data_IF_307465380983
#
_entry.id   IF_307465380983
#
_cell.length_a   1.000
_cell.length_b   1.000
_cell.length_c   1.000
_cell.angle_alpha   90.00
_cell.angle_beta   90.00
_cell.angle_gamma   90.00
#
_symmetry.space_group_name_H-M   'P 1'
#
loop_
_entity.id
_entity.type
_entity.pdbx_description
1 polymer ?
#
# COMPACT_ATOMS: atom_id res chain seq x y z
N UNK A 1 28.01 -21.15 47.01
CA UNK A 1 28.13 -20.12 46.08
C UNK A 1 29.16 -20.62 45.06
N UNK A 2 28.45 -20.44 43.54
CA UNK A 2 28.65 -20.87 42.33
C UNK A 2 28.34 -19.28 41.41
N UNK A 3 29.92 -18.86 40.75
CA UNK A 3 29.79 -18.11 40.49
C UNK A 3 29.29 -16.91 38.96
N UNK A 4 28.06 -16.16 39.59
CA UNK A 4 27.81 -15.48 37.96
C UNK A 4 28.66 -14.96 37.23
N UNK A 5 29.03 -15.87 36.14
CA UNK A 5 30.27 -14.82 35.00
C UNK A 5 28.93 -14.53 34.42
N UNK A 6 29.07 -13.15 34.29
CA UNK A 6 28.37 -12.45 33.35
C UNK A 6 28.58 -12.74 31.44
N UNK A 7 27.25 -12.73 30.94
CA UNK A 7 27.70 -13.17 29.46
C UNK A 7 27.29 -10.89 29.06
N UNK A 8 28.40 -10.65 28.99
CA UNK A 8 28.98 -9.25 28.11
C UNK A 8 28.62 -9.18 26.84
N UNK A 9 27.10 -9.04 26.64
CA UNK A 9 26.80 -8.29 24.95
C UNK A 9 28.07 -8.11 24.01
N UNK A 10 28.40 -8.83 23.24
CA UNK A 10 28.97 -8.31 21.78
C UNK A 10 28.88 -6.60 21.57
N UNK A 11 29.38 -5.61 21.70
CA UNK A 11 29.36 -4.31 21.48
C UNK A 11 29.66 -4.44 20.13
N UNK A 12 28.57 -4.16 19.43
CA UNK A 12 28.18 -3.46 17.94
C UNK A 12 29.25 -2.37 17.66
N UNK A 13 30.61 -2.11 17.27
CA UNK A 13 31.76 -1.25 16.73
C UNK A 13 31.48 0.23 16.17
N UNK A 14 31.71 0.72 16.76
CA UNK A 14 31.01 2.30 16.54
C UNK A 14 32.04 2.28 15.36
N UNK A 15 31.84 2.11 14.10
CA UNK A 15 32.86 2.59 12.93
C UNK A 15 31.95 2.97 12.00
N UNK A 16 32.20 4.45 11.62
CA UNK A 16 32.70 5.47 10.81
C UNK A 16 32.17 6.63 11.23
N UNK A 17 32.35 7.48 11.97
CA UNK A 17 32.71 8.72 11.76
C UNK A 17 33.66 9.60 10.78
N UNK A 18 33.08 10.08 9.82
CA UNK A 18 33.43 10.63 8.60
C UNK A 18 33.61 12.08 9.08
N UNK A 19 34.25 12.09 9.50
CA UNK A 19 34.54 14.01 9.53
C UNK A 19 35.05 14.32 8.27
N UNK A 20 34.47 14.57 7.19
CA UNK A 20 34.49 15.39 6.41
C UNK A 20 33.98 16.98 6.48
N UNK A 21 34.67 17.84 6.41
CA UNK A 21 34.34 19.12 6.94
C UNK A 21 34.54 20.32 5.39
N UNK A 22 33.22 20.36 4.32
CA UNK A 22 33.32 20.59 3.07
C UNK A 22 33.51 22.14 2.99
N UNK A 23 34.69 22.67 2.34
CA UNK A 23 35.08 23.85 2.35
C UNK A 23 33.82 24.69 1.82
N UNK A 24 32.97 25.85 2.71
CA UNK A 24 32.41 26.70 2.40
C UNK A 24 32.09 27.68 1.11
N UNK A 25 31.32 27.46 0.28
CA UNK A 25 31.28 28.07 -1.03
C UNK A 25 30.77 29.36 -0.61
N UNK A 26 30.90 30.53 -1.31
CA UNK A 26 30.73 31.69 -0.95
C UNK A 26 29.23 31.79 -2.12
N UNK A 27 28.00 31.27 -1.45
CA UNK A 27 26.71 31.47 -2.89
C UNK A 27 26.29 30.36 -2.45
N UNK A 28 24.82 30.16 -1.68
CA UNK A 28 24.06 29.45 -1.90
C UNK A 28 23.71 29.28 -0.20
N UNK A 29 22.24 28.69 -0.07
CA UNK A 29 21.69 28.15 1.23
C UNK A 29 21.83 26.92 1.23
N UNK A 30 22.83 26.54 2.74
CA UNK A 30 23.32 25.52 1.95
C UNK A 30 22.24 23.87 1.91
N UNK A 31 22.28 22.94 1.39
CA UNK A 31 21.92 21.74 0.75
C UNK A 31 21.23 21.51 2.58
N UNK A 32 19.80 20.91 2.50
CA UNK A 32 19.34 20.16 3.28
C UNK A 32 19.68 18.61 3.58
N UNK A 33 20.11 17.65 4.69
CA UNK A 33 20.56 16.54 4.26
C UNK A 33 19.07 16.04 4.85
N UNK A 34 18.52 14.97 3.97
CA UNK A 34 17.51 13.80 4.08
C UNK A 34 18.05 12.64 4.84
N UNK A 35 17.24 12.68 5.53
CA UNK A 35 16.77 11.33 6.25
C UNK A 35 16.37 10.27 5.54
N UNK A 36 16.62 9.57 5.05
CA UNK A 36 16.27 8.36 3.83
C UNK A 36 15.84 7.74 4.28
N UNK A 37 16.09 6.74 5.52
CA UNK A 37 15.82 5.61 6.22
C UNK A 37 14.16 6.17 6.97
N UNK A 38 14.14 7.07 7.51
CA UNK A 38 12.88 7.59 7.90
C UNK A 38 12.03 7.93 6.98
N UNK A 39 12.01 8.47 5.90
CA UNK A 39 11.79 8.58 4.49
C UNK A 39 11.33 7.24 4.13
N UNK A 40 11.79 5.97 4.12
CA UNK A 40 11.20 4.82 3.60
C UNK A 40 10.43 4.02 4.34
N UNK A 41 10.54 4.63 5.79
CA UNK A 41 9.63 4.16 7.26
C UNK A 41 8.35 4.44 6.94
N UNK A 42 7.92 6.36 6.63
CA UNK A 42 6.76 6.67 6.31
C UNK A 42 6.22 5.93 4.71
N UNK A 43 6.89 6.38 3.89
CA UNK A 43 6.22 5.81 2.51
C UNK A 43 6.09 3.71 2.55
N UNK A 44 6.65 3.28 3.57
CA UNK A 44 6.00 1.72 3.56
C UNK A 44 5.15 1.76 4.03
N UNK A 45 4.37 2.77 4.95
CA UNK A 45 2.89 2.98 5.17
C UNK A 45 2.03 3.73 4.59
N UNK A 46 2.94 3.93 3.35
CA UNK A 46 1.57 5.09 2.53
C UNK A 46 1.41 5.84 3.15
N UNK A 47 2.35 7.25 3.74
CA UNK A 47 2.30 8.15 3.91
C UNK A 47 3.02 8.91 1.95
N UNK A 48 2.18 10.30 2.43
CA UNK A 48 2.18 10.91 0.96
C UNK A 48 3.48 11.92 0.64
N UNK A 49 3.99 12.16 -0.08
CA UNK A 49 5.64 13.21 -0.22
C UNK A 49 5.03 14.37 0.40
N UNK A 50 3.75 14.49 0.49
CA UNK A 50 3.22 16.33 1.33
C UNK A 50 3.04 15.93 3.33
N UNK A 51 2.96 14.67 3.43
CA UNK A 51 3.22 14.34 4.72
C UNK A 51 4.64 14.31 5.16
N UNK A 52 5.46 13.47 4.86
CA UNK A 52 6.31 13.27 4.48
C UNK A 52 7.55 14.67 4.62
N UNK A 53 7.39 15.55 3.87
CA UNK A 53 7.43 16.96 3.75
C UNK A 53 7.17 17.51 4.76
N UNK A 54 6.43 17.68 5.88
CA UNK A 54 5.96 18.12 6.86
C UNK A 54 6.44 17.94 7.85
N UNK A 55 6.86 16.24 8.15
CA UNK A 55 7.36 15.23 9.27
C UNK A 55 9.03 15.80 8.98
N UNK A 56 9.53 15.80 8.06
CA UNK A 56 11.12 16.42 8.42
C UNK A 56 11.13 17.79 8.38
N UNK A 57 10.19 18.79 8.52
CA UNK A 57 10.42 20.17 7.98
C UNK A 57 11.38 20.28 7.06
N UNK A 58 10.80 19.92 5.95
CA UNK A 58 11.16 20.50 4.37
C UNK A 58 10.23 20.69 3.43
N UNK A 59 10.94 21.91 2.71
CA UNK A 59 9.75 22.35 1.36
C UNK A 59 9.48 21.09 0.73
N UNK A 60 8.06 20.81 0.30
CA UNK A 60 7.90 19.75 -1.00
C UNK A 60 8.87 20.09 -2.52
N UNK A 61 8.31 21.13 -2.53
CA UNK A 61 9.66 21.30 -4.14
C UNK A 61 10.86 20.52 -3.92
N UNK A 62 11.84 21.06 -2.51
CA UNK A 62 13.04 20.16 -2.57
C UNK A 62 12.95 18.79 -2.37
N UNK A 63 11.72 18.16 -1.43
CA UNK A 63 11.53 16.59 -1.46
C UNK A 63 11.92 16.32 -2.77
N UNK A 64 10.91 16.89 -3.69
CA UNK A 64 10.24 16.19 -5.43
C UNK A 64 11.54 16.33 -6.01
N UNK A 65 12.38 17.56 -5.94
CA UNK A 65 13.51 17.37 -7.28
C UNK A 65 14.84 16.46 -6.77
N UNK A 66 14.69 15.90 -5.65
CA UNK A 66 15.83 14.59 -5.26
C UNK A 66 15.46 13.21 -5.52
N UNK A 67 16.14 12.79 -6.49
CA UNK A 67 15.90 11.69 -7.71
C UNK A 67 16.29 10.62 -6.58
N UNK A 68 17.18 10.93 -5.49
CA UNK A 68 17.40 9.89 -4.58
C UNK A 68 15.83 9.48 -3.77
N UNK A 69 15.55 10.43 -3.26
CA UNK A 69 14.35 10.74 -2.50
C UNK A 69 13.47 9.55 -3.54
N UNK A 70 12.71 9.89 -4.63
CA UNK A 70 12.04 9.30 -5.37
C UNK A 70 12.09 7.84 -5.46
N UNK A 71 13.41 7.28 -5.65
CA UNK A 71 13.63 5.99 -5.84
C UNK A 71 13.46 5.21 -4.65
N UNK A 72 13.67 5.60 -3.63
CA UNK A 72 13.64 5.07 -2.40
C UNK A 72 12.25 5.03 -2.11
N UNK A 73 11.34 6.28 -2.34
CA UNK A 73 10.01 6.41 -2.10
C UNK A 73 9.39 5.26 -2.88
N UNK A 74 9.82 5.15 -4.33
CA UNK A 74 8.88 4.06 -5.09
C UNK A 74 9.38 2.50 -4.27
N UNK A 75 10.33 2.06 -3.71
CA UNK A 75 11.26 1.16 -3.52
C UNK A 75 9.84 0.64 -2.17
N UNK A 76 9.76 1.55 -1.49
CA UNK A 76 9.41 1.61 0.06
C UNK A 76 8.09 1.30 -0.21
N UNK A 77 7.31 2.23 -1.06
CA UNK A 77 5.80 1.96 -1.72
C UNK A 77 5.80 0.34 -1.80
N UNK A 78 6.12 -0.39 -2.86
CA UNK A 78 6.19 -1.25 -3.47
C UNK A 78 6.16 -2.53 -2.11
N UNK A 79 7.15 -2.07 -1.46
CA UNK A 79 7.35 -2.57 -0.19
C UNK A 79 6.31 -2.95 0.57
N UNK A 80 5.06 -1.31 0.80
CA UNK A 80 4.17 -1.61 1.45
C UNK A 80 2.73 -1.90 0.69
N UNK A 81 2.78 -2.12 -0.59
CA UNK A 81 1.64 -2.60 -1.10
C UNK A 81 2.06 -4.29 -0.98
N UNK A 82 3.52 -4.77 -0.53
CA UNK A 82 3.78 -6.49 -0.67
C UNK A 82 2.93 -6.60 0.61
N UNK A 83 3.08 -6.02 1.72
CA UNK A 83 2.67 -6.13 3.04
C UNK A 83 1.29 -6.40 3.02
N UNK A 84 0.58 -5.09 2.00
CA UNK A 84 -1.25 -5.00 2.12
C UNK A 84 -1.30 -6.29 1.35
N UNK A 85 -0.70 -6.61 0.54
CA UNK A 85 -1.21 -8.14 0.03
C UNK A 85 -1.03 -9.10 0.50
N UNK A 86 -0.31 -9.44 1.63
CA UNK A 86 0.19 -10.20 2.29
C UNK A 86 -1.27 -10.12 3.34
N UNK A 87 -1.23 -9.23 4.06
CA UNK A 87 -2.66 -8.85 4.88
C UNK A 87 -4.24 -9.07 4.49
N UNK A 88 -4.43 -9.08 2.91
CA UNK A 88 -5.09 -8.97 2.01
C UNK A 88 -5.70 -10.83 1.96
N UNK A 89 -4.61 -11.16 1.78
CA UNK A 89 -4.90 -12.89 1.38
C UNK A 89 -5.00 -13.43 3.09
N UNK A 90 -4.19 -12.97 4.04
CA UNK A 90 -4.66 -13.63 5.46
C UNK A 90 -5.90 -13.48 5.76
N UNK A 91 -6.47 -12.26 5.21
CA UNK A 91 -7.66 -12.33 5.49
C UNK A 91 -8.81 -13.10 4.92
N UNK A 92 -8.79 -13.41 3.87
CA UNK A 92 -9.26 -13.57 2.24
C UNK A 92 -9.20 -15.43 3.54
N UNK A 93 -7.94 -15.81 4.11
CA UNK A 93 -7.68 -17.22 4.42
C UNK A 93 -8.81 -17.55 5.81
N UNK A 94 -8.88 -16.42 6.22
CA UNK A 94 -9.39 -16.42 7.58
C UNK A 94 -8.49 -17.35 8.43
N UNK A 95 -9.09 -17.08 9.94
CA UNK A 95 -7.70 -17.81 10.96
C UNK A 95 -8.63 -18.58 12.21
N UNK A 96 -8.73 -19.71 12.44
CA UNK A 96 -9.64 -20.73 13.35
C UNK A 96 -9.04 -19.85 14.83
N UNK A 97 -9.92 -20.21 15.99
CA UNK A 97 -9.57 -19.74 16.96
C UNK A 97 -8.73 -20.68 17.80
N UNK A 98 -7.53 -19.64 18.37
CA UNK A 98 -6.63 -20.51 19.24
C UNK A 98 -7.33 -20.40 20.61
N UNK A 99 -7.29 -21.97 21.12
CA UNK A 99 -7.78 -22.44 22.64
C UNK A 99 -6.96 -21.96 23.39
N UNK A 100 -7.06 -21.52 24.60
CA UNK A 100 -6.16 -21.74 25.91
C UNK A 100 -5.29 -23.05 26.31
N UNK A 101 -4.04 -23.78 26.14
CA UNK A 101 -3.42 -24.60 26.26
C UNK A 101 -2.10 -24.77 27.27
N UNK A 102 -2.32 -25.49 28.58
CA UNK A 102 -1.84 -25.37 29.29
C UNK A 102 -0.62 -25.77 29.44
N UNK A 103 0.88 -25.50 30.61
CA UNK A 103 1.87 -25.70 30.06
C UNK A 103 2.16 -27.27 29.50
N UNK A 104 1.21 -28.39 29.86
CA UNK A 104 1.52 -29.84 29.65
C UNK A 104 0.46 -30.35 28.27
N UNK A 105 0.41 -28.88 27.37
CA UNK A 105 -0.60 -28.82 25.90
C UNK A 105 -2.04 -29.26 26.43
N UNK A 106 -2.24 -29.36 26.98
CA UNK A 106 -3.98 -29.81 27.16
C UNK A 106 -4.70 -28.35 27.25
N UNK A 107 -6.31 -28.87 26.40
CA UNK A 107 -6.76 -27.60 26.45
C UNK A 107 -7.65 -27.07 27.88
N UNK A 108 -7.86 -25.59 28.44
CA UNK A 108 -8.00 -25.25 29.54
C UNK A 108 -9.70 -25.04 29.29
N UNK A 109 -10.49 -25.35 29.92
CA UNK A 109 -11.82 -25.79 29.90
C UNK A 109 -12.53 -25.00 31.07
N UNK A 110 -13.10 -24.11 30.48
CA UNK A 110 -14.75 -23.13 32.09
C UNK A 110 -15.50 -24.20 32.59
N UNK A 111 -15.66 -23.72 33.51
CA UNK A 111 -16.78 -24.72 34.56
C UNK A 111 -17.78 -25.47 33.56
N UNK A 112 -17.79 -24.90 32.50
CA UNK A 112 -18.96 -25.34 31.62
C UNK A 112 -18.49 -26.30 30.79
N UNK A 113 -17.16 -26.35 30.69
CA UNK A 113 -16.66 -27.58 29.98
C UNK A 113 -16.41 -27.04 28.48
N UNK A 114 -16.01 -25.97 28.30
CA UNK A 114 -16.07 -25.44 26.79
C UNK A 114 -14.65 -25.11 26.98
N UNK A 115 -14.07 -24.85 25.67
CA UNK A 115 -12.15 -24.11 25.56
C UNK A 115 -12.55 -23.22 25.61
N UNK A 116 -11.40 -22.70 26.69
CA UNK A 116 -11.15 -20.88 26.73
C UNK A 116 -10.64 -20.87 25.84
N UNK A 117 -11.03 -19.66 24.74
CA UNK A 117 -10.45 -18.93 23.73
C UNK A 117 -9.27 -17.76 24.08
N UNK A 118 -8.27 -18.03 24.19
CA UNK A 118 -6.79 -17.46 23.50
C UNK A 118 -7.07 -16.06 22.69
N UNK A 119 -7.38 -16.51 21.62
CA UNK A 119 -7.41 -15.52 20.36
C UNK A 119 -8.85 -15.68 19.44
N UNK A 120 -9.64 -14.88 19.67
CA UNK A 120 -11.11 -15.01 18.38
C UNK A 120 -10.35 -15.29 17.15
N UNK A 121 -10.93 -16.77 16.52
CA UNK A 121 -10.80 -16.68 15.54
C UNK A 121 -11.80 -16.26 14.33
N UNK A 122 -11.41 -15.48 12.74
CA UNK A 122 -12.63 -14.88 12.26
C UNK A 122 -12.61 -15.95 10.95
N UNK A 123 -14.17 -15.91 10.16
CA UNK A 123 -14.34 -16.73 8.98
C UNK A 123 -13.47 -16.17 7.77
N UNK A 124 -13.12 -16.72 6.41
CA UNK A 124 -12.57 -16.50 5.45
C UNK A 124 -13.35 -15.02 4.78
N UNK A 125 -12.84 -13.58 4.69
CA UNK A 125 -13.54 -13.02 3.96
C UNK A 125 -14.17 -12.86 2.57
N UNK A 126 -15.21 -13.12 2.13
CA UNK A 126 -15.66 -13.49 0.64
C UNK A 126 -15.42 -12.26 -0.10
N UNK A 127 -15.49 -10.77 0.45
CA UNK A 127 -15.54 -9.51 -0.20
C UNK A 127 -13.81 -9.74 -0.27
N UNK A 128 -13.03 -9.90 0.52
CA UNK A 128 -11.67 -9.74 0.30
C UNK A 128 -10.83 -10.94 -1.11
N UNK A 129 -11.86 -12.20 -1.12
CA UNK A 129 -11.41 -13.30 -2.07
C UNK A 129 -12.14 -12.37 -3.47
N UNK A 130 -13.39 -11.93 -3.66
CA UNK A 130 -13.78 -11.43 -4.40
C UNK A 130 -12.75 -10.12 -5.10
N UNK A 131 -12.30 -9.69 -4.42
CA UNK A 131 -11.61 -8.50 -4.23
C UNK A 131 -9.95 -8.78 -5.16
N UNK A 132 -9.31 -9.81 -4.69
CA UNK A 132 -8.01 -10.96 -5.02
C UNK A 132 -8.39 -11.51 -6.43
N UNK A 133 -10.02 -11.86 -6.40
CA UNK A 133 -10.29 -12.68 -7.94
C UNK A 133 -10.34 -11.39 -9.27
N UNK A 134 -10.57 -10.52 -8.59
CA UNK A 134 -10.74 -9.34 -9.76
C UNK A 134 -9.32 -9.11 -10.23
N UNK A 135 -8.51 -8.66 -9.00
CA UNK A 135 -7.15 -7.96 -9.08
C UNK A 135 -5.63 -9.02 -9.58
N UNK A 136 -6.04 -9.90 -9.12
CA UNK A 136 -5.27 -10.79 -9.34
C UNK A 136 -5.31 -11.91 -10.84
N UNK A 137 -6.70 -12.60 -10.74
CA UNK A 137 -7.08 -13.65 -11.61
C UNK A 137 -7.82 -12.93 -12.57
N UNK A 138 -7.78 -11.73 -13.17
CA UNK A 138 -8.19 -10.86 -14.01
C UNK A 138 -10.11 -10.98 -14.51
N UNK A 139 -10.72 -11.88 -13.31
CA UNK A 139 -11.88 -11.71 -13.25
C UNK A 139 -12.84 -10.31 -13.47
N UNK A 140 -13.52 -10.27 -14.80
CA UNK A 140 -14.10 -8.98 -15.13
C UNK A 140 -15.55 -9.29 -14.90
N UNK A 141 -16.68 -7.98 -14.34
CA UNK A 141 -18.12 -8.48 -14.43
C UNK A 141 -18.51 -8.09 -16.03
N UNK A 142 -18.80 -9.28 -16.21
CA UNK A 142 -20.13 -8.90 -17.82
C UNK A 142 -21.18 -8.41 -17.36
N UNK A 143 -21.68 -7.24 -17.52
CA UNK A 143 -22.83 -6.85 -17.33
C UNK A 143 -23.77 -6.87 -18.78
N UNK A 144 -24.69 -8.37 -19.10
CA UNK A 144 -25.15 -7.69 -20.25
C UNK A 144 -26.38 -6.70 -19.98
N UNK A 145 -26.42 -5.93 -20.90
CA UNK A 145 -27.67 -4.97 -20.39
C UNK A 145 -28.53 -5.74 -21.17
N UNK A 146 -29.97 -6.30 -21.31
CA UNK A 146 -30.68 -6.97 -21.82
C UNK A 146 -31.52 -5.17 -22.38
N UNK A 147 -30.67 -4.87 -23.65
CA UNK A 147 -31.34 -3.87 -24.80
C UNK A 147 -32.24 -4.27 -25.33
N UNK A 148 -33.69 -4.35 -24.77
CA UNK A 148 -34.73 -4.58 -25.99
C UNK A 148 -34.23 -3.38 -27.08
N UNK A 149 -33.56 -3.55 -28.09
CA UNK A 149 -33.10 -2.73 -29.49
C UNK A 149 -34.60 -1.46 -29.85
N UNK A 150 -35.68 -2.08 -29.19
CA UNK A 150 -36.73 -0.96 -29.79
C UNK A 150 -37.30 -0.11 -28.78
N UNK A 151 -37.03 0.13 -27.60
CA UNK A 151 -37.42 0.98 -26.58
C UNK A 151 -36.56 2.12 -26.43
N UNK A 152 -34.94 2.33 -26.64
CA UNK A 152 -34.34 3.73 -25.85
C UNK A 152 -33.49 4.33 -27.42
N UNK A 153 -33.61 4.92 -28.17
CA UNK A 153 -33.09 5.87 -28.92
C UNK A 153 -32.82 7.49 -28.00
N UNK A 154 -31.22 6.86 -27.09
CA UNK A 154 -30.72 8.19 -26.63
C UNK A 154 -30.52 9.16 -27.26
N UNK A 155 -31.11 10.13 -27.64
CA UNK A 155 -31.03 11.48 -28.22
C UNK A 155 -30.44 12.66 -27.59
N UNK A 156 -28.72 12.33 -27.60
CA UNK A 156 -27.71 13.31 -27.12
C UNK A 156 -28.14 14.48 -27.77
N UNK A 157 -28.92 15.48 -26.73
CA UNK A 157 -28.69 16.76 -27.98
C UNK A 157 -27.76 17.54 -26.96
N UNK A 158 -27.02 17.70 -27.94
CA UNK A 158 -25.56 18.80 -27.66
C UNK A 158 -26.35 20.31 -27.80
N UNK A 159 -26.28 20.94 -26.82
CA UNK A 159 -26.71 22.45 -26.97
C UNK A 159 -25.81 22.80 -26.91
N UNK A 160 -24.85 23.12 -28.27
CA UNK A 160 -23.88 23.97 -28.62
C UNK A 160 -24.64 25.26 -28.65
N UNK A 161 -24.10 25.93 -27.90
CA UNK A 161 -24.17 27.34 -27.98
C UNK A 161 -23.43 28.56 -29.14
N UNK A 162 -23.75 28.91 -30.28
CA UNK A 162 -23.26 29.84 -30.69
C UNK A 162 -22.04 29.16 -31.79
N UNK A 163 -22.80 29.39 -33.19
CA UNK A 163 -22.30 29.68 -34.68
C UNK A 163 -21.01 29.02 -34.86
N UNK A 164 -21.53 27.35 -35.57
CA UNK A 164 -20.66 26.39 -36.57
C UNK A 164 -21.09 25.38 -37.09
N UNK A 165 -21.38 25.69 -37.98
CA UNK A 165 -21.91 24.52 -39.43
C UNK A 165 -22.06 23.33 -38.87
N UNK A 166 -23.12 22.24 -39.31
CA UNK A 166 -23.73 21.16 -38.54
C UNK A 166 -22.11 19.68 -39.08
N UNK A 167 -21.92 19.33 -37.83
CA UNK A 167 -21.19 17.51 -38.52
C UNK A 167 -21.81 16.98 -39.70
N UNK A 168 -21.38 16.72 -40.56
CA UNK A 168 -21.27 15.56 -41.49
C UNK A 168 -20.89 14.14 -41.00
N UNK A 169 -22.32 13.46 -40.68
CA UNK A 169 -21.44 11.99 -40.44
C UNK A 169 -20.92 11.19 -41.37
N UNK A 170 -19.86 10.68 -41.28
CA UNK A 170 -19.43 9.93 -42.21
C UNK A 170 -19.29 8.25 -42.00
N UNK A 171 -20.46 7.89 -42.66
CA UNK A 171 -20.08 6.36 -42.37
C UNK A 171 -19.72 5.66 -43.53
N UNK A 172 -18.30 4.88 -42.79
CA UNK A 172 -17.58 4.38 -44.01
C UNK A 172 -18.20 3.13 -44.08
N UNK A 173 -19.25 2.25 -44.58
CA UNK A 173 -19.12 1.27 -44.65
C UNK A 173 -17.91 0.49 -45.14
N UNK A 174 -17.46 -0.67 -44.03
CA UNK A 174 -16.20 -0.99 -44.37
C UNK A 174 -17.23 -2.32 -45.74
N UNK A 175 -15.83 -2.30 -46.75
CA UNK A 175 -16.52 -3.84 -47.49
C UNK A 175 -15.58 -4.84 -47.30
N UNK A 176 -16.56 -5.31 -47.41
CA UNK A 176 -16.08 -6.94 -47.44
C UNK A 176 -15.19 -7.72 -48.10
N UNK A 177 -13.74 -8.61 -47.83
CA UNK A 177 -12.88 -8.87 -48.24
C UNK A 177 -12.72 -10.37 -47.37
#
# INVERSE_FOLDING_TARGET
MVNTSSMTSPQLDDSQKTDSNPKKNKGGRPKIKIDYEKVARYAHIHCTQEEIASLLDIGYSTLKADKQFLDVYKKALDGGKKSLRRLQFEKAEGRPAELLRDKDGNTILDDKRRPIISRPGYAPDTTMQIWLGKQQLGQRDHVELGVDRDAFAVAVVIRDSGKGKPFKEVTKRRKDV
#
